data_IF_250638733655
#
_entry.id   IF_250638733655
#
_cell.length_a   1.000
_cell.length_b   1.000
_cell.length_c   1.000
_cell.angle_alpha   90.00
_cell.angle_beta   90.00
_cell.angle_gamma   90.00
#
_symmetry.space_group_name_H-M   'P 1'
#
loop_
_entity.id
_entity.type
_entity.pdbx_description
1 polymer ?
#
# COMPACT_ATOMS: atom_id res chain seq x y z
N UNK A 1 7.50 24.96 4.02
CA UNK A 1 6.93 23.89 3.43
C UNK A 1 5.51 23.61 3.97
N UNK A 2 4.71 23.43 3.19
CA UNK A 2 3.24 23.14 3.46
C UNK A 2 3.50 21.46 3.78
N UNK A 3 2.85 20.63 5.51
CA UNK A 3 3.15 20.15 6.06
C UNK A 3 2.30 19.02 5.75
N UNK A 4 2.94 17.33 5.50
CA UNK A 4 2.23 16.55 5.76
C UNK A 4 0.82 16.74 6.71
N UNK A 5 -0.50 16.40 6.08
CA UNK A 5 -2.20 16.27 6.59
C UNK A 5 -2.06 14.49 7.20
N UNK A 6 -1.46 14.19 7.39
CA UNK A 6 -1.28 12.59 7.88
C UNK A 6 -2.28 12.79 9.68
N UNK A 7 -3.35 12.28 10.18
CA UNK A 7 -3.74 11.75 11.31
C UNK A 7 -4.02 10.29 11.22
N UNK A 8 -3.50 9.38 11.93
CA UNK A 8 -4.01 7.98 11.92
C UNK A 8 -4.78 7.96 13.26
N UNK A 9 -6.09 7.45 13.11
CA UNK A 9 -6.66 6.38 14.58
C UNK A 9 -6.53 4.99 14.69
N UNK A 10 -6.51 4.37 15.96
CA UNK A 10 -6.52 3.08 16.08
C UNK A 10 -7.65 2.32 16.61
N UNK A 11 -7.63 1.59 16.35
CA UNK A 11 -9.06 0.82 16.71
C UNK A 11 -9.48 -0.78 16.00
N UNK A 12 -9.17 -1.90 16.85
CA UNK A 12 -9.53 -3.08 16.41
C UNK A 12 -9.10 -3.74 15.30
N UNK A 13 -8.68 -5.15 15.05
CA UNK A 13 -7.49 -5.41 14.60
C UNK A 13 -7.34 -6.13 13.21
N UNK A 14 -7.60 -5.95 12.13
CA UNK A 14 -8.16 -6.49 10.97
C UNK A 14 -7.06 -7.82 10.71
N UNK A 15 -5.95 -7.67 11.13
CA UNK A 15 -4.59 -8.18 11.24
C UNK A 15 -4.98 -9.55 11.00
N UNK A 16 -5.62 -10.62 11.41
CA UNK A 16 -6.21 -11.87 11.44
C UNK A 16 -6.50 -12.17 10.03
N UNK A 17 -7.25 -11.52 9.28
CA UNK A 17 -7.98 -11.51 7.67
C UNK A 17 -6.74 -11.26 6.71
N UNK A 18 -6.03 -10.09 6.80
CA UNK A 18 -5.11 -9.49 6.40
C UNK A 18 -3.66 -10.76 6.40
N UNK A 19 -3.31 -11.55 6.84
CA UNK A 19 -2.62 -12.25 7.70
C UNK A 19 -3.08 -13.76 6.89
N UNK A 20 -4.00 -13.85 6.63
CA UNK A 20 -4.44 -15.45 5.93
C UNK A 20 -4.27 -14.65 4.22
N UNK A 21 -5.09 -14.00 4.00
CA UNK A 21 -4.40 -13.34 2.42
C UNK A 21 -3.01 -12.96 2.24
N UNK A 22 -2.53 -12.62 3.30
CA UNK A 22 -0.86 -12.81 3.20
C UNK A 22 -0.48 -13.86 3.16
N UNK A 23 -0.65 -15.11 3.43
CA UNK A 23 -0.04 -16.30 3.74
C UNK A 23 -0.70 -17.02 2.09
N UNK A 24 -2.03 -17.14 1.71
CA UNK A 24 -2.44 -17.36 0.65
C UNK A 24 -1.62 -16.34 -0.46
N UNK A 25 -1.40 -15.07 -0.92
CA UNK A 25 -0.13 -15.00 -1.92
C UNK A 25 1.22 -15.14 -1.93
N UNK A 26 1.51 -15.49 -0.26
CA UNK A 26 3.31 -16.13 -0.39
C UNK A 26 3.31 -17.19 -0.75
N UNK A 27 1.91 -17.98 -0.56
CA UNK A 27 1.97 -19.03 -1.40
C UNK A 27 1.74 -19.44 -3.05
N UNK A 28 1.27 -18.05 -3.70
CA UNK A 28 0.90 -18.47 -4.83
C UNK A 28 2.62 -17.72 -5.21
N UNK A 29 2.85 -16.37 -4.89
CA UNK A 29 4.59 -16.43 -5.22
C UNK A 29 5.55 -17.47 -5.46
N UNK A 30 5.12 -18.77 -4.20
CA UNK A 30 6.31 -19.64 -3.95
C UNK A 30 6.30 -20.54 -4.94
N UNK A 31 4.90 -20.79 -5.66
CA UNK A 31 4.18 -21.66 -6.94
C UNK A 31 4.78 -20.75 -7.95
N UNK A 32 4.77 -19.63 -8.46
CA UNK A 32 4.88 -19.24 -9.43
C UNK A 32 6.61 -18.79 -9.79
N UNK A 33 7.38 -18.38 -8.75
CA UNK A 33 8.71 -18.48 -8.54
C UNK A 33 9.11 -20.11 -8.65
N UNK A 34 8.54 -21.37 -8.57
CA UNK A 34 9.15 -22.42 -8.34
C UNK A 34 9.87 -22.69 -7.32
N UNK A 35 9.16 -22.20 -6.00
CA UNK A 35 9.87 -22.18 -4.76
C UNK A 35 9.30 -23.65 -4.36
N UNK A 36 10.68 -23.94 -2.65
CA UNK A 36 9.99 -24.83 -1.90
C UNK A 36 8.49 -24.32 -1.25
N UNK A 37 7.58 -24.86 -1.07
CA UNK A 37 6.48 -24.60 -0.60
C UNK A 37 6.60 -23.86 0.78
N UNK A 38 6.13 -23.07 1.65
CA UNK A 38 6.63 -22.71 3.28
C UNK A 38 7.52 -21.74 2.64
N UNK A 39 8.18 -21.61 2.39
CA UNK A 39 9.73 -20.99 2.27
C UNK A 39 9.68 -19.43 2.87
N UNK A 40 8.69 -18.94 2.06
CA UNK A 40 8.51 -17.09 2.29
C UNK A 40 7.64 -17.56 3.23
N UNK A 41 7.00 -17.97 3.62
CA UNK A 41 5.92 -18.18 4.50
C UNK A 41 6.53 -18.17 5.92
N UNK A 42 7.46 -18.89 6.13
CA UNK A 42 8.26 -19.67 7.20
C UNK A 42 9.37 -17.83 7.25
N UNK A 43 9.37 -17.18 6.01
CA UNK A 43 10.70 -15.80 6.54
C UNK A 43 9.43 -14.95 6.91
N UNK A 44 7.92 -15.06 6.80
CA UNK A 44 7.15 -14.16 7.38
C UNK A 44 6.64 -14.61 8.38
N UNK A 45 6.77 -15.53 9.11
CA UNK A 45 5.69 -15.95 10.47
C UNK A 45 5.81 -15.20 11.43
N UNK A 46 7.36 -14.86 11.85
CA UNK A 46 7.54 -13.89 13.09
C UNK A 46 7.16 -12.49 12.41
N UNK A 47 7.14 -12.27 10.85
CA UNK A 47 7.40 -10.36 10.31
C UNK A 47 6.59 -9.84 11.15
N UNK A 48 6.89 -8.43 11.38
CA UNK A 48 5.94 -7.19 11.74
C UNK A 48 5.43 -6.72 11.06
N UNK A 49 4.30 -6.29 10.49
CA UNK A 49 3.06 -6.18 9.93
C UNK A 49 2.65 -4.98 10.66
N UNK A 50 2.46 -3.54 9.32
CA UNK A 50 1.88 -2.46 9.66
C UNK A 50 0.88 -2.13 9.42
N UNK A 51 -0.37 -2.17 9.81
CA UNK A 51 -1.30 -1.74 8.95
C UNK A 51 -1.65 0.15 9.34
N UNK A 52 -2.07 0.77 8.20
CA UNK A 52 -2.20 1.97 7.66
C UNK A 52 -3.65 2.24 7.40
N UNK A 53 -4.65 3.15 8.24
CA UNK A 53 -5.49 3.77 7.55
C UNK A 53 -5.48 4.89 7.39
N UNK A 54 -5.61 5.78 6.47
CA UNK A 54 -5.49 6.97 5.67
C UNK A 54 -6.91 7.51 4.94
N UNK A 55 -7.17 8.64 5.78
CA UNK A 55 -8.08 9.58 5.70
C UNK A 55 -7.85 10.68 4.93
N UNK A 56 -7.74 11.07 3.49
CA UNK A 56 -7.55 12.72 3.00
C UNK A 56 -8.94 13.01 2.45
N UNK A 57 -9.32 14.29 3.69
CA UNK A 57 -10.33 15.05 3.52
C UNK A 57 -10.89 15.32 2.09
N UNK A 58 -11.94 15.77 2.10
CA UNK A 58 -12.28 16.72 0.78
C UNK A 58 -11.80 18.09 0.65
N UNK A 59 -11.21 18.32 -0.41
CA UNK A 59 -10.68 19.46 -0.51
C UNK A 59 -11.39 20.66 -1.53
N UNK A 60 -12.34 21.47 -1.40
CA UNK A 60 -12.88 23.05 -1.81
C UNK A 60 -12.43 24.03 -2.54
N UNK A 61 -11.10 23.94 -2.27
CA UNK A 61 -10.39 25.48 -2.41
C UNK A 61 -9.66 24.65 -3.34
N UNK A 62 -8.77 25.92 -4.13
CA UNK A 62 -7.88 25.54 -4.92
C UNK A 62 -6.56 24.51 -5.14
N UNK A 63 -6.11 24.03 -5.57
CA UNK A 63 -5.07 23.45 -5.58
C UNK A 63 -3.96 23.61 -6.44
N UNK A 64 -3.05 24.30 -5.13
CA UNK A 64 -2.07 25.15 -5.86
C UNK A 64 -0.93 23.97 -6.73
N UNK A 65 -0.05 24.52 -7.45
CA UNK A 65 0.98 23.76 -8.36
C UNK A 65 2.14 22.85 -7.39
N UNK A 66 2.15 21.59 -7.75
CA UNK A 66 3.13 21.15 -6.45
C UNK A 66 2.35 20.53 -5.65
N UNK A 67 0.95 20.95 -5.39
CA UNK A 67 0.26 20.48 -3.93
C UNK A 67 -0.49 19.04 -4.19
N UNK A 68 -0.03 18.05 -3.33
CA UNK A 68 -0.28 16.47 -3.56
C UNK A 68 -0.87 15.99 -2.24
N UNK A 69 -1.37 14.92 -2.37
CA UNK A 69 -1.63 14.17 -0.59
C UNK A 69 -0.99 13.03 0.05
N UNK A 70 -0.58 12.35 -1.13
CA UNK A 70 0.91 11.68 -0.59
C UNK A 70 1.84 11.73 -1.82
N UNK A 71 3.16 11.99 -0.89
CA UNK A 71 4.59 12.47 -2.00
C UNK A 71 5.02 11.08 -2.53
N UNK A 72 5.64 10.73 -3.48
CA UNK A 72 6.55 9.93 -4.13
C UNK A 72 7.48 9.01 -3.52
N UNK A 73 7.41 7.65 -3.14
CA UNK A 73 7.97 6.95 -2.40
C UNK A 73 7.99 5.29 -2.87
N UNK A 74 8.80 4.57 -2.00
CA UNK A 74 8.99 3.43 -2.57
C UNK A 74 8.49 2.82 -0.99
N UNK A 75 7.42 1.72 -0.35
CA UNK A 75 7.11 1.32 0.85
C UNK A 75 8.31 0.57 1.15
N UNK A 76 8.16 -0.10 2.81
CA UNK A 76 9.10 -0.67 3.13
C UNK A 76 8.66 -2.48 2.78
N UNK A 77 9.11 -3.37 3.00
CA UNK A 77 9.01 -4.66 3.95
C UNK A 77 8.76 -5.35 2.26
N UNK A 78 7.78 -5.98 2.15
CA UNK A 78 7.95 -7.25 0.92
C UNK A 78 6.59 -6.54 0.00
N UNK A 79 5.93 -6.70 0.78
CA UNK A 79 4.11 -6.66 -0.08
C UNK A 79 3.53 -5.36 0.26
N UNK A 80 2.77 -4.55 0.30
CA UNK A 80 1.62 -3.63 0.63
C UNK A 80 0.32 -4.15 -0.14
N UNK A 81 -0.41 -4.29 0.99
CA UNK A 81 -1.99 -4.44 0.47
C UNK A 81 -2.88 -3.46 0.49
N UNK A 82 -2.94 -3.03 -0.85
CA UNK A 82 -3.61 -1.24 -0.35
C UNK A 82 -4.74 -1.44 -0.99
N UNK A 83 -6.22 -1.35 0.13
CA UNK A 83 -7.54 -1.53 -0.24
C UNK A 83 -7.80 0.31 -0.84
N UNK A 84 -8.69 0.70 -1.48
CA UNK A 84 -9.03 1.59 -1.84
C UNK A 84 -10.54 1.74 -1.96
N UNK A 85 -11.42 3.09 -1.58
CA UNK A 85 -12.73 2.82 -2.23
C UNK A 85 -12.84 3.02 -3.61
N UNK A 86 -13.53 2.45 -4.75
CA UNK A 86 -13.25 2.38 -6.06
C UNK A 86 -13.90 4.13 -6.90
N UNK A 87 -14.50 4.50 -6.34
CA UNK A 87 -14.86 6.06 -6.42
C UNK A 87 -14.02 7.25 -6.52
N UNK A 88 -12.62 6.83 -5.79
CA UNK A 88 -11.99 7.56 -5.50
C UNK A 88 -9.96 7.25 -6.12
N UNK A 89 -9.85 8.17 -7.16
CA UNK A 89 -9.10 8.38 -8.10
C UNK A 89 -7.87 9.25 -6.90
N UNK A 90 -6.85 9.60 -7.44
CA UNK A 90 -5.35 10.04 -7.07
C UNK A 90 -4.20 9.39 -6.76
N UNK A 91 -4.71 7.54 -6.77
CA UNK A 91 -3.16 7.06 -7.14
C UNK A 91 -2.76 7.23 -8.23
N UNK A 92 -0.97 7.00 -8.22
CA UNK A 92 -0.17 7.09 -9.61
C UNK A 92 0.84 6.15 -9.37
N UNK A 93 1.00 5.70 -10.42
CA UNK A 93 2.70 4.81 -10.36
C UNK A 93 3.53 5.00 -11.45
N UNK A 94 4.73 5.36 -10.58
CA UNK A 94 5.98 5.43 -11.45
C UNK A 94 5.82 4.35 -12.45
N UNK A 95 6.14 4.28 -13.86
CA UNK A 95 6.86 3.83 -15.03
C UNK A 95 8.18 3.83 -14.74
N UNK A 96 8.82 2.76 -14.23
CA UNK A 96 10.07 3.57 -14.35
C UNK A 96 11.39 3.09 -15.73
N UNK A 97 10.74 3.20 -16.37
CA UNK A 97 11.26 3.09 -17.75
C UNK A 97 11.23 4.17 -18.67
N UNK A 98 9.99 4.89 -18.22
CA UNK A 98 9.59 6.07 -19.28
C UNK A 98 9.64 7.41 -18.06
N UNK A 99 9.43 6.96 -16.99
CA UNK A 99 9.59 8.41 -16.16
C UNK A 99 8.02 8.69 -15.57
N UNK A 100 7.09 8.40 -16.25
CA UNK A 100 5.75 8.87 -16.38
C UNK A 100 4.97 8.31 -15.35
N UNK A 101 4.14 9.63 -15.00
CA UNK A 101 3.44 8.72 -13.46
C UNK A 101 1.76 8.06 -14.37
N UNK A 102 1.42 6.43 -14.50
CA UNK A 102 0.15 6.35 -14.86
C UNK A 102 -0.69 6.98 -13.63
N UNK A 103 -2.06 6.90 -13.83
CA UNK A 103 -2.87 6.83 -13.38
C UNK A 103 -3.96 5.70 -12.93
N UNK A 104 -4.19 5.19 -11.94
CA UNK A 104 -4.46 3.88 -11.65
C UNK A 104 -6.02 4.01 -11.54
N UNK A 105 -6.42 3.72 -12.64
CA UNK A 105 -8.00 3.24 -12.44
C UNK A 105 -8.84 2.64 -11.88
#
# INVERSE_FOLDING_TARGET
MPGDLKESYNWVSPERILRMIWYEFLYKFEYIFKLKRGSLVENHIDGSSTMRILHYPAWDGEVKNGQIRGGKHTDYGSITLLWRFDHTGGLEIENRETGEWIMHR
#
